data_IF_832745209968
#
_entry.id   IF_832745209968
#
_cell.length_a   1.000
_cell.length_b   1.000
_cell.length_c   1.000
_cell.angle_alpha   90.00
_cell.angle_beta   90.00
_cell.angle_gamma   90.00
#
_symmetry.space_group_name_H-M   'P 1'
#
loop_
_entity.id
_entity.type
_entity.pdbx_description
1 polymer ?
#
# COMPACT_ATOMS: atom_id res chain seq x y z
N UNK A 1 11.27 16.47 -3.38
CA UNK A 1 10.45 17.39 -2.43
C UNK A 1 9.43 17.52 -1.61
N UNK A 2 8.52 17.36 -2.53
CA UNK A 2 6.73 17.14 -1.66
C UNK A 2 6.55 15.80 -0.79
N UNK A 3 6.81 14.84 -1.32
CA UNK A 3 7.07 13.70 -0.67
C UNK A 3 7.84 13.32 0.78
N UNK A 4 9.13 14.26 0.59
CA UNK A 4 10.34 14.17 1.75
C UNK A 4 9.26 15.49 2.56
N UNK A 5 8.99 16.26 2.37
CA UNK A 5 8.28 17.05 3.22
C UNK A 5 7.30 16.79 4.18
N UNK A 6 6.09 16.10 3.76
CA UNK A 6 5.34 15.10 3.97
C UNK A 6 5.61 14.60 5.15
N UNK A 7 6.49 13.62 4.66
CA UNK A 7 7.18 12.31 5.48
C UNK A 7 8.19 13.33 6.70
N UNK A 8 8.38 14.55 6.81
CA UNK A 8 9.01 14.62 7.73
C UNK A 8 7.91 16.01 8.74
N UNK A 9 6.71 16.01 8.25
CA UNK A 9 5.61 16.40 9.34
C UNK A 9 5.03 15.37 10.25
N UNK A 10 5.33 14.46 10.07
CA UNK A 10 4.44 12.91 10.59
C UNK A 10 3.95 12.08 9.11
N UNK A 11 3.89 10.97 9.85
CA UNK A 11 3.71 10.18 8.07
C UNK A 11 2.39 9.13 8.61
N UNK A 12 1.62 9.04 8.24
CA UNK A 12 0.38 8.15 7.69
C UNK A 12 0.63 6.75 7.54
N UNK A 13 0.49 5.88 8.21
CA UNK A 13 0.43 4.31 8.44
C UNK A 13 0.11 3.92 6.84
N UNK A 14 1.08 4.23 5.67
CA UNK A 14 0.43 3.68 4.16
C UNK A 14 1.15 1.65 4.24
N UNK A 15 -0.13 1.25 3.98
CA UNK A 15 -0.04 0.11 3.27
C UNK A 15 -0.53 -0.85 2.22
N UNK A 16 0.48 -1.59 1.81
CA UNK A 16 0.37 -1.79 0.36
C UNK A 16 -0.08 -3.42 0.37
N UNK A 17 -1.14 -3.54 -0.14
CA UNK A 17 -1.79 -5.14 -0.42
C UNK A 17 -2.42 -5.70 -1.42
N UNK A 18 -2.73 -6.63 -2.23
CA UNK A 18 -3.37 -7.39 -3.04
C UNK A 18 -4.68 -8.32 -2.09
N UNK A 19 -5.95 -7.86 -2.54
CA UNK A 19 -6.21 -8.58 -2.12
C UNK A 19 -7.19 -10.07 -2.69
N UNK A 20 -7.02 -11.07 -1.62
CA UNK A 20 -7.30 -12.04 -1.98
C UNK A 20 -8.14 -12.93 -1.46
N UNK A 21 -9.70 -12.47 -1.82
CA UNK A 21 -10.87 -12.47 -1.58
C UNK A 21 -11.63 -12.07 -0.61
N UNK A 22 -12.50 -12.64 -0.15
CA UNK A 22 -13.57 -11.81 1.20
C UNK A 22 -12.38 -11.75 2.56
N UNK A 23 -11.19 -12.60 2.75
CA UNK A 23 -10.92 -13.18 4.14
C UNK A 23 -9.55 -12.85 4.32
N UNK A 24 -9.04 -12.39 2.92
CA UNK A 24 -7.34 -12.52 3.00
C UNK A 24 -6.70 -11.55 2.29
N UNK A 25 -5.56 -10.93 2.08
CA UNK A 25 -4.80 -10.22 1.44
C UNK A 25 -3.16 -10.68 1.75
N UNK A 26 -2.81 -10.66 0.35
CA UNK A 26 -1.04 -10.76 0.75
C UNK A 26 -0.47 -9.16 0.80
N UNK A 27 -0.31 -8.93 1.95
CA UNK A 27 0.24 -7.55 2.19
C UNK A 27 1.70 -7.66 1.99
N UNK A 28 2.24 -6.73 1.17
CA UNK A 28 3.37 -6.63 0.86
C UNK A 28 4.31 -6.04 1.51
N UNK A 29 6.13 -6.63 1.62
CA UNK A 29 6.81 -6.13 2.54
C UNK A 29 7.60 -5.00 1.34
N UNK A 30 7.71 -3.62 1.97
CA UNK A 30 7.96 -2.53 1.03
C UNK A 30 9.19 -3.05 0.47
N UNK A 31 10.46 -3.26 0.82
CA UNK A 31 11.78 -3.24 0.24
C UNK A 31 11.58 -4.23 -1.09
N UNK A 32 10.71 -5.30 -0.86
CA UNK A 32 10.68 -5.98 -2.17
C UNK A 32 10.52 -5.70 -3.43
N UNK A 33 9.78 -4.78 -3.74
CA UNK A 33 8.50 -3.92 -4.64
C UNK A 33 9.00 -2.64 -5.16
N UNK A 34 9.50 -2.44 -6.37
CA UNK A 34 10.03 -1.08 -7.04
C UNK A 34 9.60 0.02 -6.36
N UNK A 35 8.52 0.32 -6.63
CA UNK A 35 7.69 1.86 -6.69
C UNK A 35 7.59 1.98 -4.77
N UNK A 36 7.44 0.98 -4.11
CA UNK A 36 6.89 0.94 -2.73
C UNK A 36 8.80 1.30 -1.72
N UNK A 37 9.91 0.68 -2.11
CA UNK A 37 11.12 0.78 -2.64
C UNK A 37 11.74 2.54 -2.49
N UNK A 38 11.29 2.67 -3.62
CA UNK A 38 11.17 4.63 -4.05
C UNK A 38 10.53 5.26 -2.22
N UNK A 39 9.09 4.98 -2.67
CA UNK A 39 8.37 5.40 -1.29
C UNK A 39 8.82 5.57 0.22
N UNK A 40 9.88 4.50 0.77
CA UNK A 40 10.35 3.99 1.59
C UNK A 40 11.55 4.97 1.36
N UNK A 41 12.43 5.29 0.24
CA UNK A 41 13.72 6.09 0.37
C UNK A 41 13.12 7.40 0.37
N UNK A 42 12.33 7.93 -0.09
CA UNK A 42 11.65 9.17 0.30
C UNK A 42 10.54 9.57 1.62
N UNK A 43 10.69 8.66 2.19
CA UNK A 43 10.49 8.96 3.80
C UNK A 43 9.20 8.35 4.10
N UNK A 44 8.31 7.40 3.23
CA UNK A 44 6.99 7.60 3.18
C UNK A 44 6.80 6.25 4.47
N UNK A 45 6.06 6.24 5.19
CA UNK A 45 5.86 5.42 6.57
C UNK A 45 5.02 4.10 6.03
N UNK A 46 5.81 3.07 5.44
CA UNK A 46 5.01 1.84 4.67
C UNK A 46 5.32 0.71 5.90
N UNK A 47 4.31 0.26 6.08
CA UNK A 47 3.91 -0.75 7.23
C UNK A 47 4.30 -1.84 6.41
N UNK A 48 5.22 -2.72 7.68
CA UNK A 48 5.36 -3.94 7.01
C UNK A 48 4.89 -4.84 7.27
N UNK A 49 4.34 -5.97 7.82
CA UNK A 49 3.49 -7.44 8.29
C UNK A 49 5.08 -7.60 8.48
N UNK A 50 4.52 -7.92 9.89
CA UNK A 50 5.64 -9.08 10.87
C UNK A 50 6.39 -10.28 10.18
N UNK A 51 7.79 -10.52 10.79
CA UNK A 51 8.44 -11.41 10.27
C UNK A 51 7.70 -12.94 9.79
N UNK A 52 7.72 -13.23 8.73
CA UNK A 52 7.15 -14.75 8.50
C UNK A 52 7.53 -15.23 7.07
N UNK A 53 6.56 -16.53 6.41
CA UNK A 53 7.28 -17.00 5.43
C UNK A 53 6.94 -15.63 4.54
N UNK A 54 6.83 -16.17 3.60
CA UNK A 54 7.39 -15.30 2.29
C UNK A 54 8.22 -14.08 1.75
N UNK A 55 8.78 -14.02 0.74
CA UNK A 55 10.27 -13.67 0.88
C UNK A 55 9.53 -11.77 0.40
N UNK A 56 8.26 -11.61 -0.31
CA UNK A 56 7.66 -10.38 -1.10
C UNK A 56 6.78 -10.52 -0.42
N UNK A 57 5.95 -10.80 0.08
CA UNK A 57 4.54 -10.78 1.01
C UNK A 57 4.41 -11.47 2.14
N UNK A 58 3.56 -11.32 2.86
CA UNK A 58 3.08 -12.24 4.10
C UNK A 58 1.42 -12.21 3.64
N UNK A 59 0.55 -13.73 3.67
CA UNK A 59 -0.67 -13.56 3.77
C UNK A 59 -1.42 -13.62 5.32
N UNK A 60 -1.93 -12.52 5.07
CA UNK A 60 -2.72 -12.15 6.28
C UNK A 60 -4.44 -12.52 6.22
N UNK A 61 -4.97 -12.73 7.38
CA UNK A 61 -6.61 -12.54 7.68
C UNK A 61 -7.21 -11.45 7.75
N UNK A 62 -7.73 -11.36 7.39
CA UNK A 62 -8.88 -9.26 6.91
C UNK A 62 -8.69 -9.16 8.30
N UNK A 63 -8.89 -9.79 9.20
CA UNK A 63 -8.20 -8.73 10.43
C UNK A 63 -7.04 -8.29 10.88
N UNK A 64 -6.31 -9.27 11.14
CA UNK A 64 -4.55 -9.25 11.06
C UNK A 64 -4.46 -7.81 9.76
N UNK A 65 -4.97 -8.02 8.64
CA UNK A 65 -4.88 -7.00 7.85
C UNK A 65 -5.08 -5.21 7.96
N UNK A 66 -6.19 -5.11 9.35
CA UNK A 66 -6.85 -4.09 9.23
C UNK A 66 -5.99 -3.80 10.55
N UNK A 67 -5.84 -4.81 11.58
CA UNK A 67 -5.00 -4.61 12.91
C UNK A 67 -3.90 -3.87 12.34
N UNK A 68 -2.88 -3.73 11.34
CA UNK A 68 -2.10 -2.93 11.15
C UNK A 68 -2.38 -1.47 10.76
N UNK A 69 -3.67 -1.01 11.33
CA UNK A 69 -3.98 0.44 11.03
C UNK A 69 -3.95 0.97 10.00
N UNK A 70 -4.28 0.94 8.77
CA UNK A 70 -3.52 1.73 7.47
C UNK A 70 -4.39 2.90 7.55
N UNK A 71 -3.35 3.99 7.36
CA UNK A 71 -3.96 5.13 7.09
C UNK A 71 -4.25 5.13 5.70
N UNK A 72 -3.66 4.98 4.68
CA UNK A 72 -3.84 4.77 3.12
C UNK A 72 -3.36 3.47 2.93
N UNK A 73 -4.24 2.82 2.32
CA UNK A 73 -4.12 1.51 0.82
C UNK A 73 -3.77 1.97 0.04
N UNK A 74 -2.64 1.51 -0.77
CA UNK A 74 -2.05 1.13 -1.80
C UNK A 74 -2.69 -0.52 -2.48
N UNK A 75 -3.73 -0.36 -3.05
CA UNK A 75 -4.61 -1.67 -3.68
C UNK A 75 -3.62 -1.98 -5.24
N UNK A 76 -3.30 -3.58 -5.23
CA UNK A 76 -3.01 -4.21 -6.30
C UNK A 76 -4.14 -4.12 -7.51
N UNK A 77 -3.85 -3.54 -8.85
CA UNK A 77 -4.66 -3.27 -9.69
C UNK A 77 -4.53 -4.58 -10.65
N UNK A 78 -3.87 -5.11 -10.49
CA UNK A 78 -3.84 -6.49 -11.38
C UNK A 78 -4.92 -7.56 -11.90
N UNK A 79 -5.73 -7.34 -13.13
CA UNK A 79 -6.81 -8.57 -13.27
C UNK A 79 -6.88 -9.53 -11.92
N UNK A 80 -6.17 -10.21 -11.12
CA UNK A 80 -5.69 -11.36 -10.53
C UNK A 80 -6.06 -10.72 -8.99
N UNK A 81 -6.14 -9.32 -8.50
CA UNK A 81 -6.41 -9.47 -7.57
C UNK A 81 -7.69 -9.27 -7.20
N UNK A 82 -8.17 -9.62 -6.20
CA UNK A 82 -9.90 -9.14 -5.62
C UNK A 82 -10.27 -7.91 -5.43
N UNK A 83 -11.49 -7.49 -5.47
CA UNK A 83 -12.04 -6.36 -5.31
C UNK A 83 -11.85 -5.82 -4.09
N UNK A 84 -10.78 -4.41 -3.39
CA UNK A 84 -10.49 -4.23 -2.32
C UNK A 84 -12.22 -4.23 -1.42
N UNK A 85 -13.06 -3.60 -1.72
CA UNK A 85 -14.37 -3.68 -1.11
C UNK A 85 -14.76 -5.21 -0.46
N UNK A 86 -14.58 -6.26 -0.85
CA UNK A 86 -14.92 -7.51 -0.85
C UNK A 86 -14.23 -7.79 0.41
N UNK A 87 -12.78 -7.63 0.69
CA UNK A 87 -12.17 -7.48 1.82
C UNK A 87 -12.16 -6.62 3.06
N UNK A 88 -13.35 -5.36 2.78
CA UNK A 88 -13.36 -4.71 3.97
C UNK A 88 -14.31 -4.30 4.39
N UNK A 89 -15.65 -5.07 3.34
CA UNK A 89 -16.60 -5.34 3.87
C UNK A 89 -17.61 -4.20 4.76
N UNK A 90 -18.61 -3.60 5.43
CA UNK A 90 -18.66 -2.64 5.97
C UNK A 90 -18.36 -2.02 7.70
N UNK A 91 -17.29 -3.28 8.02
CA UNK A 91 -17.15 -3.18 8.98
C UNK A 91 -15.48 -2.49 9.23
N UNK A 92 -14.98 -1.87 8.16
CA UNK A 92 -13.13 -1.47 8.08
C UNK A 92 -13.70 0.60 7.18
N UNK A 93 -12.62 1.46 8.02
CA UNK A 93 -13.10 2.99 7.85
C UNK A 93 -12.59 3.20 6.61
N UNK A 94 -13.18 4.65 5.77
CA UNK A 94 -12.78 5.09 4.76
C UNK A 94 -11.15 5.54 4.28
N UNK A 95 -10.33 4.73 4.83
CA UNK A 95 -9.09 4.78 4.34
C UNK A 95 -8.67 5.18 3.05
N UNK A 96 -8.16 6.44 2.94
CA UNK A 96 -8.14 6.61 1.01
C UNK A 96 -7.67 5.35 0.21
N UNK A 97 -7.88 5.13 -0.68
CA UNK A 97 -7.17 4.04 -1.79
C UNK A 97 -6.46 4.56 -2.74
N UNK A 98 -5.10 4.31 -3.28
CA UNK A 98 -4.18 4.80 -4.23
C UNK A 98 -3.98 3.30 -4.72
N UNK A 99 -4.24 3.40 -6.19
CA UNK A 99 -4.04 2.14 -7.66
C UNK A 99 -2.74 2.34 -7.30
N UNK A 100 -1.87 0.75 -7.14
CA UNK A 100 -0.70 0.64 -7.15
C UNK A 100 -0.40 -0.67 -8.18
N UNK A 101 0.45 -0.48 -8.88
CA UNK A 101 0.78 -1.75 -10.14
C UNK A 101 1.91 -2.87 -9.12
N UNK A 102 1.65 -3.66 -9.07
CA UNK A 102 2.94 -4.18 -8.58
C UNK A 102 4.34 -4.68 -9.31
N UNK A 103 3.76 -4.60 -10.71
CA UNK A 103 4.59 -4.85 -11.88
C UNK A 103 5.38 -3.23 -12.07
N UNK A 104 6.82 -3.31 -12.58
CA UNK A 104 7.89 -2.59 -12.59
C UNK A 104 7.02 -0.87 -13.87
N UNK A 105 7.08 0.24 -13.28
CA UNK A 105 6.37 0.92 -13.93
C UNK A 105 7.51 1.58 -14.95
N UNK A 106 6.61 1.75 -16.19
CA UNK A 106 7.77 1.70 -17.86
C UNK A 106 7.90 3.22 -17.82
N UNK A 107 8.46 3.85 -17.24
CA UNK A 107 8.85 5.46 -17.46
C UNK A 107 8.46 6.76 -16.40
N UNK A 108 9.21 7.41 -16.86
CA UNK A 108 9.18 8.64 -16.11
C UNK A 108 7.77 9.59 -15.39
N UNK A 109 7.14 9.33 -16.56
CA UNK A 109 5.46 10.31 -16.18
C UNK A 109 5.02 8.98 -15.30
N UNK A 110 4.86 7.70 -15.84
CA UNK A 110 4.25 6.68 -14.69
C UNK A 110 4.50 6.80 -13.35
N UNK A 111 6.01 6.66 -12.87
CA UNK A 111 6.69 7.06 -11.80
C UNK A 111 5.93 8.82 -11.07
N UNK A 112 5.88 9.79 -11.74
CA UNK A 112 5.83 10.64 -11.12
C UNK A 112 3.61 10.58 -11.00
N UNK A 113 3.17 10.18 -11.70
CA UNK A 113 1.87 10.09 -11.60
C UNK A 113 1.34 9.12 -10.18
N UNK A 114 2.35 7.78 -10.09
CA UNK A 114 1.92 7.29 -9.01
C UNK A 114 2.64 8.08 -7.38
N UNK A 115 3.45 8.70 -8.01
CA UNK A 115 4.05 9.63 -6.59
C UNK A 115 3.31 10.70 -6.61
N UNK A 116 3.00 10.98 -7.62
CA UNK A 116 1.37 12.05 -7.14
C UNK A 116 0.48 12.21 -6.20
N UNK A 117 -0.22 10.82 -6.69
CA UNK A 117 -0.89 10.18 -5.94
C UNK A 117 -1.30 9.65 -4.84
N UNK A 118 -0.40 9.29 -4.43
CA UNK A 118 0.45 8.80 -3.16
C UNK A 118 0.57 9.98 -2.25
N UNK A 119 1.12 11.17 -3.12
CA UNK A 119 0.97 12.61 -1.84
C UNK A 119 0.13 13.66 -1.93
N UNK A 120 -1.00 13.06 -2.77
CA UNK A 120 -2.62 13.85 -2.92
C UNK A 120 -2.88 12.81 -1.62
N UNK A 121 -3.03 11.23 -1.32
CA UNK A 121 -3.80 10.35 -0.51
C UNK A 121 -2.86 10.78 0.95
N UNK A 122 -1.83 11.10 1.09
CA UNK A 122 -1.20 11.58 2.39
C UNK A 122 -1.54 13.16 3.10
N UNK A 123 -2.13 13.97 1.66
CA UNK A 123 -2.57 15.15 2.66
C UNK A 123 -3.66 15.50 2.99
N UNK A 124 -4.21 14.86 2.27
CA UNK A 124 -6.36 14.62 2.74
C UNK A 124 -6.82 15.25 2.02
#
# INVERSE_FOLDING_TARGET
ERLRTIAAAGTPRVLALSPAGTDQAHVARPKMWPELRVLTELGVHLVEPAPGPGANWSTLDRADTFALRPDVILTDIRAHAAPLDELRGDGYGAAPVVPWNPEPLYGPRDHARFLGLVADALEG
#
